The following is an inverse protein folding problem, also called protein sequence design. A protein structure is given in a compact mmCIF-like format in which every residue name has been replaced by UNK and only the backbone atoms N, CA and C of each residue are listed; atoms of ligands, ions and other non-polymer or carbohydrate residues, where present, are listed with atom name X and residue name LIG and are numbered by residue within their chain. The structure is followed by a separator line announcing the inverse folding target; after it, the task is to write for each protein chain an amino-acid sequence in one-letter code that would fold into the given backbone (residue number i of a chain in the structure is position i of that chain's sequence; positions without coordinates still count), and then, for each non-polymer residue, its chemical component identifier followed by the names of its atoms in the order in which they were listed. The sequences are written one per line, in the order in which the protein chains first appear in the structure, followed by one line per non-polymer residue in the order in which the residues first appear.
data_IF_159581147952
#
_entry.id   IF_159581147952
#
_cell.length_a   1.000
_cell.length_b   1.000
_cell.length_c   1.000
_cell.angle_alpha   90.00
_cell.angle_beta   90.00
_cell.angle_gamma   90.00
#
_symmetry.space_group_name_H-M   'P 1'
#
loop_
_entity.id
_entity.type
_entity.pdbx_description
1 polymer ?
#
# COMPACT_ATOMS: atom_id res chain seq x y z
N UNK A 1 28.05 -74.61 -74.05
CA UNK A 1 26.67 -74.77 -74.18
C UNK A 1 25.93 -74.27 -72.61
N UNK A 2 25.00 -73.01 -72.69
CA UNK A 2 25.07 -72.37 -71.25
C UNK A 2 24.00 -73.02 -70.76
N UNK A 3 24.14 -72.71 -69.01
CA UNK A 3 22.88 -72.71 -67.99
C UNK A 3 21.75 -74.06 -67.38
N UNK A 4 21.80 -74.53 -66.53
CA UNK A 4 20.93 -73.55 -65.07
C UNK A 4 21.38 -73.92 -63.79
N UNK A 5 21.05 -73.12 -63.13
CA UNK A 5 20.01 -72.44 -62.28
C UNK A 5 19.67 -73.04 -61.17
N UNK A 6 19.65 -72.87 -59.75
CA UNK A 6 19.10 -72.13 -59.16
C UNK A 6 19.83 -72.56 -57.18
N UNK A 7 19.77 -70.87 -57.13
CA UNK A 7 19.53 -70.48 -55.56
C UNK A 7 20.37 -71.26 -54.39
N UNK A 8 21.32 -70.53 -53.80
CA UNK A 8 21.70 -70.37 -52.64
C UNK A 8 20.57 -69.82 -51.25
N UNK A 9 20.39 -70.47 -50.56
CA UNK A 9 19.46 -69.79 -49.55
C UNK A 9 18.77 -71.37 -48.26
N UNK A 10 20.22 -71.88 -47.36
CA UNK A 10 19.81 -72.72 -46.19
C UNK A 10 20.79 -71.76 -45.09
N UNK A 11 19.71 -71.48 -44.14
CA UNK A 11 20.57 -70.99 -43.20
C UNK A 11 19.40 -70.14 -42.40
N UNK A 12 18.48 -71.12 -41.62
CA UNK A 12 18.56 -71.36 -40.54
C UNK A 12 17.53 -70.52 -39.16
N UNK A 13 16.65 -71.40 -38.97
CA UNK A 13 15.88 -71.29 -37.54
C UNK A 13 16.77 -70.86 -36.44
N UNK A 14 16.25 -69.81 -35.55
CA UNK A 14 16.16 -69.83 -33.77
C UNK A 14 16.35 -68.35 -33.64
N UNK A 15 15.46 -68.40 -32.38
CA UNK A 15 15.35 -67.58 -31.13
C UNK A 15 15.19 -65.69 -31.44
N UNK A 16 14.42 -65.92 -31.86
CA UNK A 16 13.10 -65.08 -30.67
C UNK A 16 12.32 -64.52 -29.49
N UNK A 17 13.74 -65.14 -28.72
CA UNK A 17 13.36 -64.98 -27.71
C UNK A 17 14.74 -64.49 -26.62
N UNK A 18 15.90 -64.18 -27.01
CA UNK A 18 17.24 -63.58 -26.65
C UNK A 18 16.70 -62.40 -26.78
N UNK A 19 16.48 -61.46 -27.19
CA UNK A 19 16.76 -59.72 -27.17
C UNK A 19 15.86 -58.77 -25.92
N UNK A 20 15.22 -59.54 -25.31
CA UNK A 20 14.63 -59.42 -24.45
C UNK A 20 15.39 -59.45 -22.95
N UNK A 21 16.18 -60.35 -23.18
CA UNK A 21 17.34 -60.53 -21.81
C UNK A 21 18.55 -60.34 -21.83
N UNK A 22 19.52 -59.86 -22.93
CA UNK A 22 20.84 -59.40 -22.81
C UNK A 22 20.70 -57.66 -22.18
N UNK A 23 20.97 -56.75 -20.65
CA UNK A 23 21.78 -57.32 -20.09
C UNK A 23 22.21 -56.05 -19.65
N UNK A 24 21.82 -56.01 -18.27
CA UNK A 24 22.25 -55.02 -17.22
C UNK A 24 22.63 -53.75 -17.80
N UNK A 25 21.88 -52.83 -18.24
CA UNK A 25 22.46 -51.31 -19.07
C UNK A 25 21.49 -50.80 -20.00
N UNK A 26 20.13 -51.47 -20.12
CA UNK A 26 19.57 -49.86 -20.73
C UNK A 26 19.65 -48.96 -19.84
N UNK A 27 20.47 -47.86 -19.32
CA UNK A 27 20.18 -46.83 -19.19
C UNK A 27 19.42 -45.95 -20.13
N UNK A 28 17.93 -45.86 -19.05
CA UNK A 28 16.91 -44.88 -19.95
C UNK A 28 17.68 -43.74 -20.22
N UNK A 29 18.03 -43.34 -21.33
CA UNK A 29 18.56 -42.14 -22.08
C UNK A 29 17.30 -41.11 -22.90
N UNK A 30 16.37 -41.19 -22.01
CA UNK A 30 15.02 -40.67 -21.57
C UNK A 30 15.61 -39.84 -20.44
N UNK A 31 16.33 -39.51 -19.68
CA UNK A 31 16.29 -38.22 -18.65
C UNK A 31 16.49 -36.92 -19.12
N UNK A 32 15.46 -35.98 -19.36
CA UNK A 32 15.49 -34.96 -19.84
C UNK A 32 15.58 -34.02 -18.38
N UNK A 33 16.78 -33.45 -18.19
CA UNK A 33 16.93 -32.19 -16.87
C UNK A 33 16.44 -31.16 -17.57
N UNK A 34 15.20 -30.32 -17.56
CA UNK A 34 15.25 -28.70 -17.45
C UNK A 34 15.64 -28.18 -16.24
N UNK A 35 16.64 -27.69 -15.66
CA UNK A 35 17.25 -26.90 -14.68
C UNK A 35 16.32 -25.27 -15.26
N UNK A 36 15.35 -25.06 -14.26
CA UNK A 36 15.22 -23.24 -14.52
C UNK A 36 16.11 -22.33 -13.67
N UNK A 37 16.86 -21.51 -14.21
CA UNK A 37 17.64 -20.89 -13.00
C UNK A 37 16.33 -19.77 -12.20
N UNK A 38 15.83 -19.94 -11.06
CA UNK A 38 14.65 -18.88 -10.52
C UNK A 38 15.42 -17.90 -10.41
N UNK A 39 14.47 -16.96 -10.76
CA UNK A 39 14.73 -15.66 -10.32
C UNK A 39 15.27 -15.06 -9.19
N UNK A 40 15.49 -13.89 -8.86
CA UNK A 40 15.42 -13.05 -7.72
C UNK A 40 14.32 -12.24 -7.26
N UNK A 41 13.77 -12.34 -6.13
CA UNK A 41 13.01 -11.21 -5.46
C UNK A 41 13.45 -10.32 -4.87
N UNK A 42 12.91 -9.01 -5.01
CA UNK A 42 13.22 -8.18 -3.88
C UNK A 42 12.42 -7.50 -3.05
N UNK A 43 12.25 -7.32 -2.13
CA UNK A 43 10.69 -6.86 -1.35
C UNK A 43 10.73 -5.49 -1.85
N UNK A 44 9.51 -4.57 -1.50
CA UNK A 44 8.94 -3.46 -1.55
C UNK A 44 9.94 -2.69 -0.28
N UNK A 45 9.43 -1.02 -0.39
CA UNK A 45 10.13 -0.34 0.37
C UNK A 45 8.65 0.79 0.82
N UNK A 46 8.06 1.11 1.77
CA UNK A 46 7.72 1.89 2.61
C UNK A 46 8.11 2.92 3.46
N UNK A 47 7.88 4.21 3.33
CA UNK A 47 8.68 4.92 4.44
C UNK A 47 7.72 6.62 3.88
N UNK A 48 7.72 7.20 5.08
CA UNK A 48 7.25 8.53 5.44
C UNK A 48 7.80 9.18 6.30
N UNK A 49 7.80 10.84 5.55
CA UNK A 49 8.72 11.65 6.53
C UNK A 49 7.31 13.16 6.06
N UNK A 50 7.09 13.93 7.65
CA UNK A 50 6.31 14.50 7.17
C UNK A 50 7.02 15.90 8.00
N UNK A 51 6.81 17.27 7.54
CA UNK A 51 7.22 18.81 7.17
C UNK A 51 6.39 18.94 8.35
N UNK A 52 6.86 20.30 9.31
CA UNK A 52 6.33 21.01 9.56
C UNK A 52 4.64 21.18 9.81
N UNK A 53 3.55 20.75 10.84
CA UNK A 53 2.31 20.92 10.50
C UNK A 53 1.97 22.35 11.05
N UNK A 54 0.93 23.36 10.06
CA UNK A 54 0.79 24.25 9.86
C UNK A 54 -0.90 24.39 10.47
N UNK A 55 -0.91 25.48 11.00
CA UNK A 55 -2.01 25.95 12.12
C UNK A 55 -2.82 27.25 11.53
N UNK A 56 -3.91 27.11 10.69
CA UNK A 56 -4.53 28.55 10.50
C UNK A 56 -6.07 28.57 10.57
N UNK A 57 -6.41 29.92 11.15
CA UNK A 57 -7.77 30.81 11.47
C UNK A 57 -8.59 30.54 10.13
N UNK A 58 -9.90 30.67 10.34
CA UNK A 58 -10.85 30.89 8.86
C UNK A 58 -10.54 32.21 8.19
N UNK A 59 -9.74 32.91 8.80
CA UNK A 59 -8.96 33.77 7.17
C UNK A 59 -7.81 33.32 6.17
N UNK A 60 -7.14 32.34 7.11
CA UNK A 60 -5.73 31.46 6.72
C UNK A 60 -4.55 32.28 7.11
N UNK A 61 -4.84 33.03 7.77
CA UNK A 61 -3.46 33.50 8.80
C UNK A 61 -3.39 32.37 9.65
N UNK A 62 -1.97 32.33 9.83
CA UNK A 62 -1.09 31.03 11.05
C UNK A 62 -1.16 31.59 12.12
N UNK A 63 -1.70 30.84 12.86
CA UNK A 63 -1.68 30.74 13.92
C UNK A 63 -0.44 29.97 15.11
N UNK A 64 -0.60 30.15 16.20
CA UNK A 64 0.39 29.62 17.63
C UNK A 64 -0.73 28.65 18.12
N UNK A 65 -1.33 27.25 18.16
CA UNK A 65 -2.09 26.99 19.09
C UNK A 65 -2.07 26.69 20.40
N UNK A 66 -0.79 27.41 21.02
CA UNK A 66 -0.11 27.55 22.27
C UNK A 66 -0.38 28.35 22.96
N UNK A 67 -0.45 29.43 22.05
CA UNK A 67 -1.50 31.29 22.55
C UNK A 67 -3.11 31.46 22.20
N UNK A 68 -3.26 30.58 21.62
CA UNK A 68 -4.43 30.63 20.76
C UNK A 68 -5.87 30.44 21.34
N UNK A 69 -6.74 31.55 21.98
CA UNK A 69 -8.20 31.43 22.30
C UNK A 69 -9.22 31.29 21.42
N UNK A 70 -9.52 30.13 21.31
CA UNK A 70 -10.89 30.02 20.49
C UNK A 70 -12.39 30.52 21.18
N UNK A 71 -12.79 31.08 19.88
CA UNK A 71 -14.34 31.59 20.41
C UNK A 71 -15.40 31.14 19.27
N UNK A 72 -16.54 31.27 20.04
CA UNK A 72 -17.61 30.45 19.14
C UNK A 72 -17.72 31.07 17.93
N UNK A 73 -17.71 30.28 16.48
CA UNK A 73 -17.42 30.53 15.58
C UNK A 73 -16.22 30.96 14.45
N UNK A 74 -15.25 30.41 15.58
CA UNK A 74 -13.77 29.70 14.65
C UNK A 74 -13.77 28.63 14.21
N UNK A 75 -12.74 28.85 13.45
CA UNK A 75 -12.27 27.67 12.43
C UNK A 75 -11.07 27.29 12.28
N UNK A 76 -10.58 26.50 12.69
CA UNK A 76 -9.06 26.13 12.69
C UNK A 76 -8.72 25.21 11.48
N UNK A 77 -7.88 25.11 10.70
CA UNK A 77 -7.51 24.00 9.85
C UNK A 77 -6.03 24.01 10.19
N UNK A 78 -5.97 22.11 10.67
CA UNK A 78 -4.39 21.85 10.60
C UNK A 78 -3.99 21.28 9.13
N UNK A 79 -2.80 21.54 9.17
CA UNK A 79 -2.42 21.27 7.54
C UNK A 79 -0.82 20.77 7.49
N UNK A 80 -0.36 19.72 6.74
CA UNK A 80 0.92 18.94 7.07
C UNK A 80 0.95 18.62 5.27
N UNK A 81 2.28 18.73 5.12
CA UNK A 81 2.97 17.66 3.95
C UNK A 81 3.30 16.65 4.50
N UNK A 82 3.37 15.56 3.76
CA UNK A 82 3.87 14.23 4.05
C UNK A 82 4.94 13.67 2.51
N UNK A 83 5.80 13.15 2.81
CA UNK A 83 6.70 12.30 1.78
C UNK A 83 6.70 11.49 2.20
N UNK A 84 5.63 10.62 1.08
CA UNK A 84 5.54 9.11 0.77
C UNK A 84 6.35 8.24 0.43
N UNK A 85 7.54 7.90 0.63
CA UNK A 85 7.81 6.77 -0.11
C UNK A 85 6.91 5.00 -0.47
N UNK A 86 7.15 4.95 -1.75
CA UNK A 86 5.93 3.66 -1.71
C UNK A 86 6.24 2.52 -2.50
N UNK A 87 7.36 1.98 -2.57
CA UNK A 87 7.48 0.98 -3.67
C UNK A 87 7.23 -0.37 -3.81
N UNK A 88 6.48 -0.79 -4.60
CA UNK A 88 6.16 -2.67 -4.81
C UNK A 88 4.71 -2.71 -5.41
N UNK A 89 4.64 -3.76 -6.39
CA UNK A 89 3.91 -4.30 -7.42
C UNK A 89 2.57 -3.95 -6.78
N UNK A 90 2.09 -4.51 -5.67
CA UNK A 90 0.74 -4.19 -5.13
C UNK A 90 0.29 -3.54 -3.78
N UNK A 91 1.36 -3.02 -3.54
CA UNK A 91 1.63 -1.47 -2.55
C UNK A 91 0.66 -0.96 -2.78
N UNK A 92 -0.03 -0.19 -1.41
CA UNK A 92 -0.81 0.78 -1.37
C UNK A 92 -0.57 1.39 -0.33
N UNK A 93 -1.01 2.53 0.10
CA UNK A 93 -1.04 3.51 1.55
C UNK A 93 -2.27 3.95 2.02
N UNK A 94 -2.97 3.58 3.05
CA UNK A 94 -3.82 4.73 3.71
C UNK A 94 -3.28 5.78 4.42
N UNK A 95 -3.92 7.19 4.48
CA UNK A 95 -3.46 8.03 5.67
C UNK A 95 -4.32 8.09 6.22
N UNK A 96 -4.28 7.88 7.60
CA UNK A 96 -5.82 8.00 8.99
C UNK A 96 -5.46 9.18 9.81
N UNK A 97 -6.02 9.82 10.07
CA UNK A 97 -6.68 11.04 11.51
C UNK A 97 -6.67 10.12 12.75
N UNK A 98 -5.89 10.66 13.90
CA UNK A 98 -5.71 10.30 15.14
C UNK A 98 -5.81 11.55 15.66
N UNK A 99 -6.58 11.35 17.08
CA UNK A 99 -6.27 12.08 18.04
C UNK A 99 -7.09 13.29 17.56
N UNK A 100 -8.01 13.79 17.19
CA UNK A 100 -9.03 14.51 16.57
C UNK A 100 -10.58 14.02 16.77
N UNK A 101 -10.77 14.26 18.16
CA UNK A 101 -12.26 13.80 18.78
C UNK A 101 -13.21 15.22 18.70
N UNK A 102 -14.52 15.16 18.69
CA UNK A 102 -14.93 16.69 19.09
C UNK A 102 -15.18 16.66 20.67
N UNK A 103 -15.34 15.47 21.47
CA UNK A 103 -15.04 15.43 23.00
C UNK A 103 -14.10 15.79 23.62
N UNK A 104 -13.16 16.63 23.19
CA UNK A 104 -11.89 16.81 23.95
C UNK A 104 -11.63 17.81 25.22
N UNK A 105 -12.48 17.71 26.07
CA UNK A 105 -12.73 18.32 27.11
C UNK A 105 -13.76 19.14 27.21
N UNK A 106 -13.70 19.15 25.53
CA UNK A 106 -15.73 20.67 25.17
C UNK A 106 -16.40 19.47 25.33
N UNK A 107 -17.89 20.02 25.31
CA UNK A 107 -18.85 19.43 25.00
C UNK A 107 -18.90 19.43 23.44
N UNK A 108 -18.89 17.71 22.96
CA UNK A 108 -18.82 17.22 21.25
C UNK A 108 -19.52 18.18 20.82
N UNK A 109 -21.19 18.32 20.78
CA UNK A 109 -22.08 19.55 20.21
C UNK A 109 -21.43 20.45 19.62
N UNK A 110 -20.80 21.51 20.51
CA UNK A 110 -19.55 22.27 20.29
C UNK A 110 -18.55 22.47 19.26
N UNK A 111 -18.39 21.10 18.84
CA UNK A 111 -17.54 21.18 17.90
C UNK A 111 -17.34 20.29 17.16
N UNK A 112 -17.33 20.75 15.62
CA UNK A 112 -17.32 19.77 14.36
C UNK A 112 -16.31 19.76 13.64
N UNK A 113 -15.77 18.49 13.67
CA UNK A 113 -13.99 18.20 12.93
C UNK A 113 -14.85 17.66 11.46
N UNK A 114 -13.53 18.37 10.86
CA UNK A 114 -13.80 17.74 9.02
C UNK A 114 -13.38 16.22 9.41
N UNK A 115 -13.92 15.59 7.95
CA UNK A 115 -13.07 14.24 7.83
C UNK A 115 -11.52 14.71 6.47
N UNK A 116 -10.23 13.80 7.40
CA UNK A 116 -9.25 13.88 6.51
C UNK A 116 -9.77 14.37 5.05
N UNK A 117 -8.77 15.11 4.95
CA UNK A 117 -8.44 15.38 2.96
C UNK A 117 -6.94 15.02 3.12
N UNK A 118 -7.13 15.17 1.47
CA UNK A 118 -5.51 14.76 1.50
C UNK A 118 -5.67 15.13 -0.22
N UNK A 119 -4.79 15.79 -0.66
CA UNK A 119 -4.50 16.69 -2.19
C UNK A 119 -3.26 16.05 -2.65
N UNK A 120 -3.03 15.34 -3.80
CA UNK A 120 -1.41 15.34 -4.36
C UNK A 120 -1.06 16.48 -5.16
N UNK A 121 0.28 16.26 -4.75
CA UNK A 121 1.37 17.58 -5.33
C UNK A 121 0.60 18.35 -6.90
N UNK A 122 -0.60 17.67 -7.49
CA UNK A 122 -0.94 18.49 -8.64
C UNK A 122 -2.66 18.63 -8.22
N UNK A 123 -2.56 18.81 -6.87
CA UNK A 123 -3.71 19.65 -6.34
C UNK A 123 -5.23 18.77 -6.58
N UNK A 124 -5.08 17.64 -7.27
CA UNK A 124 -5.56 16.06 -7.38
C UNK A 124 -6.26 15.88 -5.59
N UNK A 125 -7.04 15.52 -5.29
CA UNK A 125 -8.28 14.59 -4.20
C UNK A 125 -7.19 13.42 -4.17
N UNK A 126 -6.96 12.94 -3.09
CA UNK A 126 -6.64 11.20 -3.11
C UNK A 126 -7.78 11.02 -1.53
N UNK A 127 -8.05 9.61 -2.02
CA UNK A 127 -8.16 8.84 -0.72
C UNK A 127 -7.93 7.70 -0.29
N UNK A 128 -6.56 6.71 -1.30
CA UNK A 128 -5.92 6.18 -1.53
C UNK A 128 -4.11 6.28 -1.98
N UNK A 129 -2.87 6.34 -1.64
CA UNK A 129 -1.86 6.40 -2.12
C UNK A 129 -0.99 5.20 -2.79
N UNK A 130 -1.21 5.45 -4.01
CA UNK A 130 -0.51 4.49 -5.20
C UNK A 130 0.75 4.58 -5.49
N UNK A 131 1.60 3.63 -5.78
CA UNK A 131 3.17 4.35 -6.39
C UNK A 131 3.06 4.91 -7.64
N UNK A 132 3.80 5.84 -7.22
CA UNK A 132 3.92 6.83 -8.94
C UNK A 132 4.94 6.17 -9.97
N UNK A 133 4.59 5.89 -10.81
CA UNK A 133 5.67 5.76 -12.53
C UNK A 133 6.83 7.00 -12.21
N UNK A 134 8.27 6.33 -12.31
CA UNK A 134 8.68 7.25 -12.17
C UNK A 134 9.59 7.68 -10.97
N UNK A 135 8.97 7.51 -10.18
CA UNK A 135 9.37 8.31 -8.74
C UNK A 135 9.18 7.56 -7.71
N UNK A 136 10.25 7.05 -6.72
CA UNK A 136 9.79 5.83 -5.49
C UNK A 136 9.14 6.47 -4.53
N UNK A 137 8.77 8.41 -4.68
CA UNK A 137 8.45 8.75 -3.33
C UNK A 137 7.36 10.20 -4.32
N UNK A 138 6.23 10.51 -3.35
CA UNK A 138 5.49 11.14 -3.78
C UNK A 138 4.90 12.22 -2.38
N UNK A 139 4.57 13.61 -3.02
CA UNK A 139 4.00 14.08 -1.88
C UNK A 139 2.96 14.88 -1.61
N UNK A 140 2.17 14.53 -0.27
CA UNK A 140 0.76 14.45 0.24
C UNK A 140 0.48 15.07 0.87
N UNK A 141 -0.52 16.54 0.80
CA UNK A 141 -0.89 17.25 1.70
C UNK A 141 -2.46 16.71 2.42
N UNK A 142 -2.04 16.81 4.02
CA UNK A 142 -3.16 16.18 4.38
C UNK A 142 -3.80 17.47 5.14
N UNK A 143 -5.00 17.52 5.31
CA UNK A 143 -5.41 18.78 6.06
C UNK A 143 -7.34 18.21 6.84
N UNK A 144 -7.39 18.60 8.39
CA UNK A 144 -8.40 18.67 8.97
C UNK A 144 -8.77 20.20 9.58
N UNK A 145 -10.21 20.39 9.68
CA UNK A 145 -10.51 21.40 10.22
C UNK A 145 -12.04 20.93 11.51
N UNK A 146 -11.22 22.05 12.54
CA UNK A 146 -12.63 22.52 13.79
C UNK A 146 -12.79 22.82 14.15
N UNK A 147 -13.94 23.28 14.02
CA UNK A 147 -14.87 24.17 13.68
C UNK A 147 -16.24 24.61 15.27
N UNK A 148 -15.58 25.11 15.92
CA UNK A 148 -15.93 25.82 16.82
C UNK A 148 -17.21 26.65 17.09
N UNK A 149 -18.81 25.78 16.79
CA UNK A 149 -19.81 26.50 17.04
C UNK A 149 -20.30 28.14 17.19
N UNK A 150 -20.96 28.79 16.39
CA UNK A 150 -21.05 29.85 16.92
C UNK A 150 -21.88 29.87 18.15
N UNK A 151 -23.39 28.84 17.70
CA UNK A 151 -24.37 28.44 18.80
C UNK A 151 -23.99 27.50 19.75
N UNK A 152 -22.67 28.08 20.83
CA UNK A 152 -22.84 27.51 21.57
C UNK A 152 -23.74 28.26 23.04
N UNK A 153 -23.85 27.60 23.84
CA UNK A 153 -24.50 27.84 25.20
C UNK A 153 -24.04 29.02 25.79
N UNK A 154 -24.45 30.12 26.58
CA UNK A 154 -23.69 31.31 26.85
C UNK A 154 -22.32 31.29 27.78
N UNK A 155 -21.59 30.10 28.38
CA UNK A 155 -20.90 29.70 29.07
C UNK A 155 -20.04 28.28 28.76
N UNK A 156 -20.73 27.31 27.85
CA UNK A 156 -19.91 26.08 27.39
C UNK A 156 -18.23 26.39 27.25
N UNK A 157 -18.11 25.24 28.07
CA UNK A 157 -16.71 25.68 27.68
C UNK A 157 -15.39 26.62 27.69
N UNK A 158 -16.39 27.70 28.59
CA UNK A 158 -15.22 28.61 28.70
C UNK A 158 -14.02 28.14 29.61
N UNK A 159 -12.83 28.68 29.61
CA UNK A 159 -11.47 28.41 30.43
C UNK A 159 -11.32 26.94 30.06
N UNK A 160 -11.62 26.07 29.14
CA UNK A 160 -11.84 24.65 29.16
C UNK A 160 -10.57 25.01 28.16
N UNK A 161 -9.92 23.60 27.91
CA UNK A 161 -8.60 23.35 26.99
C UNK A 161 -9.22 21.99 25.99
N UNK A 162 -9.00 22.57 24.66
CA UNK A 162 -9.26 21.68 23.86
C UNK A 162 -7.85 21.13 23.06
N UNK A 163 -7.30 20.03 23.42
CA UNK A 163 -6.15 19.54 23.21
C UNK A 163 -5.69 18.76 22.16
N UNK A 164 -5.18 20.32 20.94
CA UNK A 164 -5.08 19.80 19.60
C UNK A 164 -3.52 19.58 19.02
N UNK A 165 -2.46 18.64 20.62
CA UNK A 165 -1.42 18.46 20.43
C UNK A 165 -1.13 16.65 19.91
N UNK A 166 -2.31 15.95 20.28
CA UNK A 166 -2.68 15.00 20.04
C UNK A 166 -3.57 14.55 17.98
N UNK A 167 -3.57 15.77 17.49
CA UNK A 167 -4.03 15.02 16.14
C UNK A 167 -2.30 14.88 15.25
N UNK A 168 -2.74 14.17 14.89
CA UNK A 168 -1.84 13.09 13.76
C UNK A 168 -2.07 12.45 12.78
N UNK A 169 -1.71 12.48 11.88
CA UNK A 169 -1.65 11.69 10.26
C UNK A 169 -0.81 10.58 10.56
N UNK A 170 -1.09 8.92 10.21
CA UNK A 170 -0.62 7.73 10.49
C UNK A 170 -0.56 7.12 9.15
N UNK A 171 0.41 6.82 8.47
CA UNK A 171 0.66 5.89 7.00
C UNK A 171 0.76 4.64 7.32
N UNK A 172 -0.49 3.90 6.53
CA UNK A 172 -0.67 2.24 6.85
C UNK A 172 -0.47 1.80 5.68
N UNK A 173 0.31 0.98 5.92
CA UNK A 173 0.34 0.04 4.04
C UNK A 173 -0.95 -0.99 4.02
N UNK A 174 -1.54 -1.18 2.40
CA UNK A 174 -2.36 -2.01 2.28
C UNK A 174 -2.19 -2.74 1.08
N UNK A 175 -2.97 -3.62 0.78
CA UNK A 175 -2.64 -3.98 -0.61
C UNK A 175 -3.57 -3.51 -1.80
N UNK A 176 -2.66 -3.17 -2.99
CA UNK A 176 -3.49 -2.44 -3.93
C UNK A 176 -4.44 -3.77 -4.64
N UNK A 177 -5.87 -3.21 -4.23
CA UNK A 177 -6.96 -4.18 -5.05
C UNK A 177 -7.70 -4.94 -4.47
N UNK A 178 -7.14 -4.82 -2.76
CA UNK A 178 -7.76 -5.88 -1.68
C UNK A 178 -8.63 -5.05 -1.68
N UNK A 179 -10.06 -5.40 -1.82
CA UNK A 179 -10.99 -4.36 -0.80
C UNK A 179 -10.85 -4.75 0.49
N UNK A 180 -11.26 -3.51 1.33
CA UNK A 180 -11.13 -3.30 3.04
C UNK A 180 -10.93 -4.80 3.66
N UNK A 181 -9.96 -5.16 4.00
CA UNK A 181 -10.25 -6.46 4.46
C UNK A 181 -10.38 -6.06 6.05
N UNK A 182 -11.13 -6.21 6.70
CA UNK A 182 -11.68 -5.55 8.06
C UNK A 182 -10.42 -5.70 8.79
N UNK A 183 -10.27 -5.32 10.05
CA UNK A 183 -9.69 -5.45 10.95
C UNK A 183 -9.48 -6.65 11.71
N UNK A 184 -8.94 -7.54 12.08
CA UNK A 184 -8.98 -8.56 13.11
C UNK A 184 -9.73 -8.10 14.41
#
# INVERSE_FOLDING_TARGET
MKNSTLIKGTAAIAVGAALLLGGGGTLAAWNAEATATPGTIVSGDLNVTAAAGVWTDRAGATIDISTYKVVPGDKLTYTQTLTVKLVGNKMAADITLTGADSANNFTADNVIVSALQLKNSDGTAASRLLPVVGSPTQAVTASTSFEFKSATGTRSDINTSYNLGNVKYTVQQVVAGAGLVAAP
#
